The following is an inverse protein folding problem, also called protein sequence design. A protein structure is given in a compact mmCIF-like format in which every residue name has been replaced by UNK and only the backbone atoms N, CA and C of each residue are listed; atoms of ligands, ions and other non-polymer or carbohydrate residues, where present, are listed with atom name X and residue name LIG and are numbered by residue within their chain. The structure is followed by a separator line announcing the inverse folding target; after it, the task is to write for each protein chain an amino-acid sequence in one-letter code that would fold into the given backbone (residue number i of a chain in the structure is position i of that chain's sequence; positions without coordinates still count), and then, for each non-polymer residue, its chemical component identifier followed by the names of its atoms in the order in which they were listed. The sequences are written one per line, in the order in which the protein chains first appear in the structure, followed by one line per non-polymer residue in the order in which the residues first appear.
data_IF_096892980263
#
_entry.id   IF_096892980263
#
_cell.length_a   1.000
_cell.length_b   1.000
_cell.length_c   1.000
_cell.angle_alpha   90.00
_cell.angle_beta   90.00
_cell.angle_gamma   90.00
#
_symmetry.space_group_name_H-M   'P 1'
#
loop_
_entity.id
_entity.type
_entity.pdbx_description
1 polymer ?
#
# COMPACT_ATOMS: atom_id res chain seq x y z
N UNK A 1 13.09 1.43 -10.35
CA UNK A 1 12.02 0.63 -9.00
C UNK A 1 13.38 0.37 -8.25
N UNK A 2 12.86 1.08 -6.94
CA UNK A 2 13.78 0.82 -5.75
C UNK A 2 12.83 0.15 -4.47
N UNK A 3 13.63 -0.26 -3.64
CA UNK A 3 12.69 -1.08 -2.46
C UNK A 3 12.36 0.04 -1.59
N UNK A 4 11.13 -0.32 -0.74
CA UNK A 4 10.65 0.68 0.45
C UNK A 4 11.74 0.88 1.30
N UNK A 5 12.18 2.41 1.44
CA UNK A 5 13.13 2.74 2.49
C UNK A 5 12.26 3.64 3.70
N UNK A 6 13.11 3.71 4.33
CA UNK A 6 12.91 4.53 5.57
C UNK A 6 11.50 5.99 5.73
N UNK A 7 12.20 6.42 4.23
CA UNK A 7 11.24 7.60 4.04
C UNK A 7 10.08 7.55 3.69
N UNK A 8 9.65 6.34 2.80
CA UNK A 8 8.83 6.01 2.33
C UNK A 8 8.09 5.75 3.39
N UNK A 9 8.30 4.89 4.47
CA UNK A 9 7.08 4.63 5.38
C UNK A 9 6.69 5.95 5.77
N UNK A 10 7.64 7.11 6.16
CA UNK A 10 6.88 8.19 7.11
C UNK A 10 5.81 8.71 5.77
N UNK A 11 6.08 8.49 4.56
CA UNK A 11 5.02 8.90 3.07
C UNK A 11 4.06 8.46 3.23
N UNK A 12 3.89 6.71 3.74
CA UNK A 12 3.03 5.82 3.72
C UNK A 12 1.61 6.13 4.79
N UNK A 13 2.78 6.14 6.17
CA UNK A 13 2.16 6.78 7.26
C UNK A 13 1.48 8.67 7.08
N UNK A 14 1.71 9.69 6.37
CA UNK A 14 1.28 10.28 5.97
C UNK A 14 0.09 10.29 5.18
N UNK A 15 0.05 9.35 4.40
CA UNK A 15 -0.94 8.92 3.31
C UNK A 15 -1.90 8.46 4.13
N UNK A 16 -2.05 7.06 5.10
CA UNK A 16 -2.82 6.40 6.11
C UNK A 16 -4.05 7.54 6.51
N UNK A 17 -2.71 8.72 7.61
CA UNK A 17 -2.97 9.76 8.24
C UNK A 17 -4.09 10.69 7.49
N UNK A 18 -3.68 11.07 6.45
CA UNK A 18 -4.79 12.07 5.10
C UNK A 18 -5.83 11.17 4.59
N UNK A 19 -6.29 10.44 4.10
CA UNK A 19 -7.55 9.36 3.72
C UNK A 19 -8.09 8.90 4.59
N UNK A 20 -7.74 8.82 5.96
CA UNK A 20 -8.32 8.58 7.39
C UNK A 20 -8.72 7.42 7.38
N UNK A 21 -7.25 6.14 6.61
CA UNK A 21 -8.23 4.85 6.67
C UNK A 21 -7.25 3.86 8.05
N UNK A 22 -6.76 4.64 8.93
CA UNK A 22 -5.95 4.38 9.67
C UNK A 22 -6.85 3.63 10.59
N UNK A 23 -8.23 3.79 11.32
CA UNK A 23 -8.84 2.48 11.73
C UNK A 23 -9.79 1.62 10.71
N UNK A 24 -9.60 1.53 9.75
CA UNK A 24 -10.37 0.43 8.93
C UNK A 24 -8.95 -0.41 8.38
N UNK A 25 -7.58 -0.03 8.41
CA UNK A 25 -7.12 -0.78 8.48
C UNK A 25 -6.88 -1.24 9.34
N UNK A 26 -7.09 -1.18 10.87
CA UNK A 26 -6.98 -2.00 12.20
C UNK A 26 -8.19 -2.84 12.37
N UNK A 27 -9.26 -2.43 11.84
CA UNK A 27 -10.64 -3.45 11.82
C UNK A 27 -10.07 -4.55 10.47
N UNK A 28 -9.56 -3.96 9.48
CA UNK A 28 -8.98 -5.08 8.46
C UNK A 28 -8.30 -6.19 9.25
N UNK A 29 -6.87 -5.67 9.44
CA UNK A 29 -6.36 -6.70 10.51
C UNK A 29 -6.54 -7.30 10.98
N UNK A 30 -7.64 -7.25 12.16
CA UNK A 30 -8.02 -7.80 13.39
C UNK A 30 -9.17 -8.68 12.28
N UNK A 31 -9.49 -8.81 11.27
CA UNK A 31 -10.37 -9.37 10.47
C UNK A 31 -9.61 -10.67 9.82
N UNK A 32 -7.83 -10.70 9.96
CA UNK A 32 -7.39 -11.54 8.73
C UNK A 32 -7.25 -12.69 9.97
N UNK A 33 -7.89 -13.90 9.13
CA UNK A 33 -7.53 -14.92 9.58
C UNK A 33 -6.09 -15.97 9.83
N UNK A 34 -5.36 -16.45 10.21
CA UNK A 34 -4.50 -17.34 9.77
C UNK A 34 -4.25 -18.72 8.96
N UNK A 35 -5.35 -18.94 8.08
CA UNK A 35 -5.76 -19.52 7.16
C UNK A 35 -6.46 -19.17 6.04
N UNK A 36 -6.42 -17.84 5.51
CA UNK A 36 -6.73 -17.04 4.60
C UNK A 36 -5.63 -16.98 3.80
N UNK A 37 -6.23 -16.62 2.52
CA UNK A 37 -4.31 -17.39 1.47
C UNK A 37 -4.20 -15.12 1.26
N UNK A 38 -3.01 -15.14 0.90
CA UNK A 38 -2.64 -13.93 1.19
C UNK A 38 -3.07 -13.11 0.07
N UNK A 39 -3.70 -13.75 -1.41
CA UNK A 39 -3.49 -13.14 -2.82
C UNK A 39 -5.27 -12.20 -1.93
N UNK A 40 -5.78 -13.14 -1.26
CA UNK A 40 -7.02 -12.98 -1.02
C UNK A 40 -6.88 -11.80 0.12
N UNK A 41 -6.29 -11.46 1.02
CA UNK A 41 -6.17 -10.94 1.71
C UNK A 41 -5.29 -9.12 1.47
N UNK A 42 -4.60 -9.33 0.21
CA UNK A 42 -4.56 -8.43 -0.46
C UNK A 42 -5.24 -7.83 -1.32
N UNK A 43 -6.35 -8.52 -2.02
CA UNK A 43 -6.99 -7.68 -2.41
C UNK A 43 -8.05 -6.75 -2.06
N UNK A 44 -8.40 -7.66 -1.06
CA UNK A 44 -9.32 -6.78 0.26
C UNK A 44 -8.77 -5.33 0.79
N UNK A 45 -7.77 -5.69 0.66
CA UNK A 45 -6.70 -4.60 1.20
C UNK A 45 -6.71 -3.37 0.19
N UNK A 46 -6.51 -3.83 -0.60
CA UNK A 46 -7.04 -2.77 -1.94
C UNK A 46 -7.81 -2.38 -2.47
N UNK A 47 -9.10 -3.01 -2.22
CA UNK A 47 -10.52 -2.68 -2.15
C UNK A 47 -10.69 -1.71 -1.11
N UNK A 48 -10.54 -1.76 -0.04
CA UNK A 48 -10.74 -0.64 0.83
C UNK A 48 -9.52 0.49 0.89
N UNK A 49 -8.63 0.64 -0.05
CA UNK A 49 -7.82 1.75 -0.26
C UNK A 49 -8.73 2.04 -1.25
N UNK A 50 -9.20 1.69 -2.08
CA UNK A 50 -10.46 1.89 -3.15
C UNK A 50 -11.43 2.65 -2.71
N UNK A 51 -11.86 2.22 -1.92
CA UNK A 51 -13.21 2.89 -1.48
C UNK A 51 -13.01 3.62 -0.36
N UNK A 52 -11.68 4.16 -0.12
CA UNK A 52 -11.52 5.78 0.67
C UNK A 52 -11.20 6.60 -0.49
N UNK A 53 -10.59 5.87 -1.43
CA UNK A 53 -9.76 6.78 -2.47
C UNK A 53 -10.46 7.28 -3.46
N UNK A 54 -12.06 7.88 -2.69
CA UNK A 54 -12.82 8.23 -3.66
C UNK A 54 -12.90 9.58 -4.22
N UNK A 55 -12.23 10.17 -4.12
CA UNK A 55 -11.62 11.84 -4.17
C UNK A 55 -10.16 11.94 -4.93
N UNK A 56 -10.26 13.36 -6.16
CA UNK A 56 -8.37 13.44 -6.93
C UNK A 56 -7.60 13.68 -5.55
N UNK A 57 -8.11 14.28 -4.61
CA UNK A 57 -7.08 15.05 -3.82
C UNK A 57 -6.12 13.33 -3.28
N UNK A 58 -7.23 12.35 -2.69
CA UNK A 58 -6.90 10.88 -2.01
C UNK A 58 -6.07 10.22 -3.40
N UNK A 59 -6.52 10.22 -4.62
CA UNK A 59 -5.91 9.65 -5.59
C UNK A 59 -4.17 9.77 -5.98
N UNK A 60 -4.04 11.60 -5.84
CA UNK A 60 -3.04 12.36 -5.60
C UNK A 60 -2.26 12.01 -4.40
N UNK A 61 -2.29 11.63 -3.38
CA UNK A 61 -1.19 11.25 -2.66
C UNK A 61 -1.26 9.78 -2.77
N UNK A 62 -1.79 8.72 -3.46
CA UNK A 62 -1.35 7.58 -3.60
C UNK A 62 -0.46 7.75 -4.53
N UNK A 63 -0.55 8.40 -6.08
CA UNK A 63 0.38 8.41 -6.78
C UNK A 63 1.54 9.59 -6.23
N UNK A 64 1.62 10.14 -5.37
CA UNK A 64 3.04 10.73 -4.72
C UNK A 64 3.58 9.89 -3.94
N UNK A 65 3.10 8.55 -3.06
CA UNK A 65 3.77 7.76 -2.65
C UNK A 65 4.39 6.77 -3.59
N UNK A 66 3.46 6.10 -4.64
CA UNK A 66 3.94 5.38 -5.24
C UNK A 66 5.16 5.89 -6.67
N UNK A 67 4.94 7.10 -6.76
CA UNK A 67 6.53 7.64 -7.67
C UNK A 67 7.27 7.45 -6.96
N UNK A 68 7.71 7.70 -5.86
CA UNK A 68 9.13 7.31 -4.70
C UNK A 68 9.65 6.59 -5.60
N UNK A 69 9.36 5.22 -4.81
CA UNK A 69 9.74 3.64 -5.10
C UNK A 69 9.76 3.16 -6.57
N UNK A 70 8.82 3.95 -6.82
CA UNK A 70 8.71 3.05 -8.75
C UNK A 70 9.50 4.38 -9.30
N UNK A 71 10.14 4.88 -9.34
CA UNK A 71 11.37 5.79 -9.63
C UNK A 71 10.55 6.82 -10.90
N UNK A 72 9.11 6.37 -11.17
CA UNK A 72 8.04 7.42 -11.97
C UNK A 72 7.98 9.01 -12.23
N UNK A 73 7.58 9.71 -12.72
CA UNK A 73 6.63 10.58 -12.20
C UNK A 73 5.09 10.50 -11.63
N UNK A 74 4.44 11.21 -11.53
CA UNK A 74 2.61 11.21 -10.49
C UNK A 74 1.82 11.02 -11.82
N UNK A 75 2.51 11.63 -12.70
CA UNK A 75 1.52 10.68 -14.16
C UNK A 75 1.58 9.87 -15.05
N UNK A 76 2.79 9.44 -14.92
CA UNK A 76 3.01 7.89 -14.96
C UNK A 76 2.32 6.63 -14.37
N UNK A 77 2.62 7.40 -12.89
CA UNK A 77 1.61 6.26 -11.96
C UNK A 77 0.04 6.38 -12.33
N UNK A 78 -0.23 7.32 -12.73
CA UNK A 78 -2.01 7.83 -13.10
C UNK A 78 -2.20 7.16 -14.32
N UNK A 79 -1.65 7.29 -15.16
CA UNK A 79 -1.81 6.51 -16.86
C UNK A 79 -1.35 5.12 -16.09
N UNK A 80 -0.15 4.55 -15.29
CA UNK A 80 -0.20 3.10 -15.49
C UNK A 80 -0.96 1.63 -15.65
N UNK A 81 -1.28 1.14 -16.31
CA UNK A 81 -1.84 -0.08 -16.77
C UNK A 81 -1.74 -0.64 -14.83
N UNK A 82 -3.42 -1.14 -14.77
CA UNK A 82 -3.79 -1.95 -13.17
C UNK A 82 -2.64 -2.89 -13.24
N UNK A 83 -2.41 -3.77 -13.70
CA UNK A 83 -1.69 -5.14 -13.49
C UNK A 83 -0.07 -4.70 -13.72
N UNK A 84 0.38 -3.71 -14.61
CA UNK A 84 1.57 -3.10 -14.28
C UNK A 84 1.94 -2.77 -12.85
N UNK A 85 1.25 -1.77 -12.45
CA UNK A 85 0.71 -0.90 -10.88
C UNK A 85 1.01 -2.10 -10.61
N UNK A 86 0.72 -3.84 -10.11
CA UNK A 86 0.10 -4.42 -9.04
C UNK A 86 1.49 -5.19 -9.46
N UNK A 87 2.16 -5.20 -10.66
CA UNK A 87 3.26 -6.33 -10.66
C UNK A 87 4.56 -5.10 -9.77
N UNK A 88 4.37 -4.13 -10.17
CA UNK A 88 5.31 -2.93 -9.52
C UNK A 88 5.58 -2.98 -8.13
N UNK A 89 4.33 -2.90 -7.50
CA UNK A 89 4.00 -2.97 -5.79
C UNK A 89 4.43 -4.46 -5.39
N UNK A 90 4.53 -5.49 -5.99
CA UNK A 90 5.61 -6.60 -5.71
C UNK A 90 7.16 -6.50 -5.95
N UNK A 91 7.42 -5.39 -6.67
CA UNK A 91 8.87 -5.75 -6.75
C UNK A 91 9.85 -4.44 -5.99
N UNK A 92 8.40 -3.76 -5.58
CA UNK A 92 9.35 -2.62 -4.20
C UNK A 92 9.21 -3.18 -3.13
N UNK A 93 7.83 -4.25 -2.46
CA UNK A 93 7.60 -4.43 -1.21
C UNK A 93 8.36 -5.90 -1.61
N UNK A 94 9.05 -6.42 -0.98
CA UNK A 94 9.36 -7.89 -0.57
C UNK A 94 8.44 -8.48 0.68
N UNK A 95 7.36 -8.75 0.04
CA UNK A 95 6.76 -9.19 1.17
C UNK A 95 6.68 -10.12 2.04
N UNK A 96 7.66 -10.94 1.98
CA UNK A 96 8.21 -11.60 3.06
C UNK A 96 8.52 -11.33 4.22
N UNK A 97 9.95 -10.52 3.54
CA UNK A 97 10.28 -9.72 4.25
C UNK A 97 9.55 -8.18 5.64
N UNK A 98 8.67 -7.79 4.50
CA UNK A 98 7.30 -6.93 6.15
C UNK A 98 7.11 -7.76 6.57
N UNK A 99 6.00 -8.82 6.43
CA UNK A 99 5.52 -10.24 6.76
C UNK A 99 6.54 -10.58 8.10
N UNK A 100 8.02 -10.49 7.85
CA UNK A 100 8.51 -11.21 9.28
C UNK A 100 8.82 -9.63 10.23
N UNK A 101 8.86 -8.04 9.44
CA UNK A 101 9.44 -7.09 10.41
C UNK A 101 8.17 -6.95 11.12
N UNK A 102 6.35 -7.27 10.17
CA UNK A 102 5.50 -6.93 11.35
C UNK A 102 5.10 -7.84 12.90
N UNK A 103 5.85 -9.33 11.61
CA UNK A 103 5.84 -10.39 13.58
C UNK A 103 6.39 -9.71 14.47
N UNK A 104 7.92 -9.22 14.15
CA UNK A 104 9.70 -9.04 15.23
C UNK A 104 8.51 -8.01 15.71
N UNK A 105 7.96 -7.16 15.15
CA UNK A 105 7.91 -5.56 15.84
C UNK A 105 6.54 -5.75 17.04
N UNK A 106 5.87 -6.86 16.89
CA UNK A 106 4.51 -7.19 17.63
C UNK A 106 5.07 -8.24 18.44
N UNK A 107 6.25 -8.28 18.61
CA UNK A 107 7.03 -9.49 20.18
C UNK A 107 7.56 -8.47 21.12
#
# INVERSE_FOLDING_TARGET
MRQLNTGDLFKAARLIRKMGIKEDLKTFAEGIKADQKQEEVGFDLLMLIFERATDETSEKLIYEFLSGPFEVTLDEVKEMELFALVESLFQVADVEKWKGFFQGALR
#
